data_IF_603156189269
#
_entry.id   IF_603156189269
#
_cell.length_a   1.000
_cell.length_b   1.000
_cell.length_c   1.000
_cell.angle_alpha   90.00
_cell.angle_beta   90.00
_cell.angle_gamma   90.00
#
_symmetry.space_group_name_H-M   'P 1'
#
loop_
_entity.id
_entity.type
_entity.pdbx_description
1 polymer ?
#
# COMPACT_ATOMS: atom_id res chain seq x y z
N UNK A 1 12.48 12.85 -3.56
CA UNK A 1 12.42 11.27 -3.27
C UNK A 1 13.64 10.79 -3.10
N UNK A 2 13.53 9.39 -2.19
CA UNK A 2 14.61 8.77 -1.88
C UNK A 2 15.40 7.56 -3.15
N UNK A 3 16.65 7.43 -3.18
CA UNK A 3 17.04 7.06 -3.90
C UNK A 3 17.81 5.64 -3.63
N UNK A 4 18.64 4.26 -4.03
CA UNK A 4 18.86 3.33 -3.86
C UNK A 4 19.77 3.27 -2.56
N UNK A 5 20.76 4.32 -2.89
CA UNK A 5 21.78 4.43 -1.49
C UNK A 5 20.97 4.85 -0.04
N UNK A 6 20.22 5.42 -0.28
CA UNK A 6 18.98 6.24 0.94
C UNK A 6 18.38 4.85 1.27
N UNK A 7 17.85 4.26 0.73
CA UNK A 7 17.01 3.27 1.14
C UNK A 7 18.29 1.96 2.05
N UNK A 8 19.29 2.04 1.38
CA UNK A 8 20.42 0.65 2.02
C UNK A 8 20.70 1.59 3.41
N UNK A 9 20.70 2.58 2.96
CA UNK A 9 21.44 3.50 4.57
C UNK A 9 20.61 3.09 5.97
N UNK A 10 19.41 3.71 5.34
CA UNK A 10 17.96 3.16 5.91
C UNK A 10 17.95 2.06 6.90
N UNK A 11 17.88 0.64 5.47
CA UNK A 11 17.69 -0.67 6.14
C UNK A 11 18.83 -1.20 6.70
N UNK A 12 19.97 -1.12 6.61
CA UNK A 12 21.12 -1.16 7.25
C UNK A 12 21.38 -0.55 8.69
N UNK A 13 20.55 0.73 9.21
CA UNK A 13 20.36 1.28 10.34
C UNK A 13 19.41 0.54 11.57
N UNK A 14 18.59 -0.55 10.96
CA UNK A 14 17.65 -0.87 11.96
C UNK A 14 17.79 -2.37 11.66
N UNK A 15 17.20 -2.90 12.73
CA UNK A 15 16.89 -4.98 12.48
C UNK A 15 16.27 -4.91 11.26
N UNK A 16 16.41 -5.99 10.69
CA UNK A 16 15.75 -6.58 9.89
C UNK A 16 13.99 -6.67 9.82
N UNK A 17 13.52 -6.12 8.60
CA UNK A 17 11.99 -5.96 8.65
C UNK A 17 11.11 -5.15 10.18
N UNK A 18 12.36 -4.23 10.02
CA UNK A 18 11.56 -2.86 11.46
C UNK A 18 11.62 -1.65 10.75
N UNK A 19 12.00 -1.61 9.38
CA UNK A 19 11.13 -0.21 8.92
C UNK A 19 9.87 -0.96 8.04
N UNK A 20 9.15 0.05 7.80
CA UNK A 20 7.88 -0.08 6.86
C UNK A 20 8.17 1.31 6.01
N UNK A 21 8.04 0.97 4.84
CA UNK A 21 7.94 2.23 3.64
C UNK A 21 6.69 2.26 3.57
N UNK A 22 5.73 3.65 3.85
CA UNK A 22 4.68 3.76 3.63
C UNK A 22 4.23 4.94 2.80
N UNK A 23 3.72 4.51 1.39
CA UNK A 23 3.34 5.25 -0.19
C UNK A 23 2.16 5.68 0.26
N UNK A 24 2.33 6.79 -0.04
CA UNK A 24 1.11 7.25 -0.62
C UNK A 24 1.21 8.20 -1.69
N UNK A 25 0.69 7.74 -2.68
CA UNK A 25 1.43 8.20 -4.32
C UNK A 25 -0.11 9.53 -4.43
N UNK A 26 -1.28 9.49 -4.26
CA UNK A 26 -1.61 11.03 -3.72
C UNK A 26 -1.01 12.10 -3.78
N UNK A 27 -0.95 11.89 -2.22
CA UNK A 27 -0.27 12.86 -1.35
C UNK A 27 1.20 12.94 -2.42
N UNK A 28 2.11 12.43 -2.56
CA UNK A 28 3.16 12.37 -3.58
C UNK A 28 3.35 13.16 -4.69
N UNK A 29 1.87 12.87 -5.48
CA UNK A 29 1.77 13.58 -6.73
C UNK A 29 1.58 14.79 -6.25
N UNK A 30 0.39 14.90 -5.25
CA UNK A 30 0.00 16.90 -4.85
C UNK A 30 1.22 17.67 -4.26
N UNK A 31 2.10 16.95 -3.50
CA UNK A 31 3.22 17.91 -2.77
C UNK A 31 4.23 17.89 -3.93
N UNK A 32 4.64 16.62 -4.66
CA UNK A 32 5.79 16.71 -5.00
C UNK A 32 6.21 16.84 -6.40
N UNK A 33 4.68 16.18 -7.02
CA UNK A 33 4.32 16.31 -8.32
C UNK A 33 5.40 15.26 -9.06
N UNK A 34 5.16 14.12 -8.41
CA UNK A 34 5.72 12.88 -8.79
C UNK A 34 5.67 11.72 -8.17
N UNK A 35 5.41 9.99 -8.85
CA UNK A 35 4.95 9.36 -8.21
C UNK A 35 6.02 8.78 -6.99
N UNK A 36 5.96 8.00 -5.90
CA UNK A 36 6.69 7.40 -5.12
C UNK A 36 8.15 6.25 -5.58
N UNK A 37 8.61 5.63 -5.38
CA UNK A 37 9.81 5.14 -6.14
C UNK A 37 9.33 3.68 -5.89
N UNK A 38 7.81 3.29 -6.00
CA UNK A 38 7.16 1.84 -5.53
C UNK A 38 7.88 0.38 -6.14
N UNK A 39 8.52 0.75 -7.21
CA UNK A 39 9.08 0.02 -8.06
C UNK A 39 10.78 -0.19 -7.65
N UNK A 40 11.37 0.65 -7.55
CA UNK A 40 12.63 0.39 -6.64
C UNK A 40 12.68 0.01 -4.96
N UNK A 41 12.10 0.39 -4.10
CA UNK A 41 11.49 -0.27 -2.97
C UNK A 41 10.79 -1.37 -3.71
N UNK A 42 9.74 -2.15 -4.19
CA UNK A 42 9.19 -3.81 -4.18
C UNK A 42 10.87 -4.30 -4.61
N UNK A 43 11.91 -3.99 -5.63
CA UNK A 43 13.00 -4.68 -5.89
C UNK A 43 13.37 -4.94 -4.92
N UNK A 44 13.98 -4.07 -4.41
CA UNK A 44 14.49 -3.84 -2.80
C UNK A 44 13.73 -5.01 -1.75
N UNK A 45 12.75 -5.66 -1.66
CA UNK A 45 12.45 -6.42 -1.11
C UNK A 45 12.26 -5.87 0.33
N UNK A 46 11.74 -4.37 0.09
CA UNK A 46 11.61 -4.10 1.24
C UNK A 46 9.92 -3.95 1.90
N UNK A 47 9.97 -3.80 3.43
CA UNK A 47 8.47 -3.91 3.46
C UNK A 47 7.86 -2.46 3.25
N UNK A 48 6.81 -3.12 2.45
CA UNK A 48 6.18 -1.66 1.96
C UNK A 48 4.29 -1.84 2.61
N UNK A 49 3.88 -0.50 2.36
CA UNK A 49 2.33 -0.49 3.07
C UNK A 49 1.67 0.85 2.46
N UNK A 50 0.94 0.78 1.93
CA UNK A 50 -0.28 1.81 1.18
C UNK A 50 -0.88 2.73 2.32
N UNK A 51 -1.03 4.30 2.01
CA UNK A 51 -1.44 5.06 3.03
C UNK A 51 -2.24 6.15 2.13
N UNK A 52 -3.56 6.95 2.55
CA UNK A 52 -3.91 7.79 1.77
C UNK A 52 -3.41 9.67 1.92
N UNK A 53 -2.34 9.05 3.19
CA UNK A 53 -2.10 10.22 4.19
C UNK A 53 -3.39 11.08 4.34
N UNK A 54 -3.61 12.95 4.52
CA UNK A 54 -4.38 13.59 4.88
C UNK A 54 -4.72 14.01 3.73
N UNK A 55 -6.67 14.49 3.89
CA UNK A 55 -7.36 15.38 3.52
C UNK A 55 -6.37 17.39 2.79
N UNK A 56 -5.56 17.22 3.53
CA UNK A 56 -4.68 18.09 2.94
C UNK A 56 -3.82 18.00 2.24
N UNK A 57 -3.44 16.92 1.49
CA UNK A 57 -2.67 16.58 0.35
C UNK A 57 -2.69 15.56 -0.49
N UNK A 58 -4.49 15.18 0.05
CA UNK A 58 -5.56 14.05 -1.11
C UNK A 58 -6.62 14.43 -1.35
N UNK A 59 -7.47 14.60 -2.02
CA UNK A 59 -9.03 14.85 -2.35
C UNK A 59 -10.11 13.67 -1.79
N UNK A 60 -9.48 12.48 -1.65
CA UNK A 60 -10.40 11.61 -0.86
C UNK A 60 -9.20 10.31 -0.24
N UNK A 61 -9.84 9.88 0.85
CA UNK A 61 -9.30 9.02 1.42
C UNK A 61 -9.47 7.71 1.03
N UNK A 62 -9.41 7.09 -0.64
CA UNK A 62 -9.58 6.01 -1.06
C UNK A 62 -8.24 4.80 -1.40
N UNK A 63 -8.42 3.90 -0.52
CA UNK A 63 -7.41 2.67 -0.39
C UNK A 63 -7.47 2.12 -2.29
N UNK A 64 -8.31 2.12 -2.80
CA UNK A 64 -8.47 1.77 -4.25
C UNK A 64 -7.60 2.70 -5.25
N UNK A 65 -7.70 3.92 -4.71
CA UNK A 65 -7.58 5.57 -5.21
C UNK A 65 -5.84 5.59 -5.49
N UNK A 66 -5.69 4.93 -4.17
CA UNK A 66 -4.03 5.04 -4.44
C UNK A 66 -2.96 3.85 -4.66
N UNK A 67 -4.17 2.78 -4.68
CA UNK A 67 -3.85 1.29 -5.26
C UNK A 67 -3.73 1.08 -7.16
N UNK A 68 -4.45 2.10 -7.53
CA UNK A 68 -4.84 2.71 -8.95
C UNK A 68 -3.45 3.38 -9.63
N UNK A 69 -2.70 4.47 -8.89
CA UNK A 69 -1.56 5.04 -9.05
C UNK A 69 -0.26 4.38 -9.03
N UNK A 70 -0.11 2.93 -8.93
CA UNK A 70 0.67 2.34 -9.03
C UNK A 70 0.36 1.12 -9.79
N UNK A 71 0.49 1.26 -11.16
CA UNK A 71 -0.04 0.30 -11.67
C UNK A 71 1.04 -1.04 -12.00
N UNK A 72 2.30 -0.49 -11.79
CA UNK A 72 3.69 -1.35 -12.29
C UNK A 72 4.09 -2.22 -10.75
N UNK A 73 3.35 -2.27 -10.11
CA UNK A 73 2.90 -3.21 -9.16
C UNK A 73 1.77 -4.21 -9.16
N UNK A 74 1.86 -5.37 -8.96
CA UNK A 74 0.80 -6.72 -8.94
C UNK A 74 -0.26 -6.24 -8.12
N UNK A 75 -1.57 -6.10 -8.55
CA UNK A 75 -2.89 -6.05 -7.87
C UNK A 75 -2.82 -6.88 -6.27
N UNK A 76 -1.86 -8.42 -6.40
CA UNK A 76 -1.97 -8.69 -5.33
C UNK A 76 -0.74 -7.75 -4.23
N UNK A 77 0.11 -7.53 -4.82
CA UNK A 77 1.19 -6.71 -3.88
C UNK A 77 0.54 -5.91 -3.20
N UNK A 78 -0.24 -4.85 -3.93
CA UNK A 78 -0.77 -3.69 -3.70
C UNK A 78 -2.09 -3.83 -2.94
N UNK A 79 -2.71 -5.16 -2.73
CA UNK A 79 -3.44 -5.48 -1.63
C UNK A 79 -2.86 -5.34 -0.84
N UNK A 80 -1.89 -6.63 -0.53
CA UNK A 80 -1.13 -6.85 0.38
C UNK A 80 -0.64 -5.65 1.15
N UNK A 81 0.06 -5.00 0.57
CA UNK A 81 0.38 -4.03 0.94
C UNK A 81 -0.65 -2.87 1.81
N UNK A 82 -1.80 -2.81 1.48
CA UNK A 82 -2.74 -1.88 1.29
C UNK A 82 -3.57 -2.71 2.95
N UNK A 83 -3.44 -3.80 2.99
CA UNK A 83 -4.35 -4.74 4.08
C UNK A 83 -3.21 -5.06 5.11
N UNK A 84 -2.52 -6.71 4.97
CA UNK A 84 -1.74 -7.30 6.06
C UNK A 84 -0.37 -6.44 6.20
N UNK A 85 0.53 -5.83 5.14
CA UNK A 85 1.71 -5.14 5.64
C UNK A 85 1.58 -3.98 6.78
N UNK A 86 0.19 -3.12 6.05
CA UNK A 86 -0.29 -2.10 7.24
C UNK A 86 -1.07 -2.53 8.23
N UNK A 87 -1.28 -3.41 8.48
CA UNK A 87 -1.69 -4.29 9.89
C UNK A 87 -0.12 -5.09 10.63
N UNK A 88 1.06 -5.50 9.85
CA UNK A 88 1.69 -5.31 10.48
C UNK A 88 2.91 -4.05 10.92
N UNK A 89 3.13 -3.18 9.91
CA UNK A 89 3.30 -1.78 10.35
C UNK A 89 2.75 -1.28 11.87
N UNK A 90 1.05 -1.15 11.99
CA UNK A 90 0.87 -0.95 12.80
C UNK A 90 0.90 -2.19 14.13
N UNK A 91 1.66 -2.77 13.84
CA UNK A 91 1.51 -3.71 14.94
C UNK A 91 0.38 -4.62 15.92
N UNK A 92 -0.53 -4.70 14.67
CA UNK A 92 -2.19 -5.19 14.82
C UNK A 92 -2.73 -6.48 13.86
N UNK A 93 -1.88 -6.86 13.98
CA UNK A 93 -1.31 -8.00 12.39
C UNK A 93 -1.80 -8.85 13.25
N UNK A 94 -1.75 -9.46 14.32
CA UNK A 94 -2.42 -10.72 15.39
C UNK A 94 -4.14 -11.08 14.63
N UNK A 95 -4.51 -9.63 14.78
CA UNK A 95 -5.84 -9.94 15.04
C UNK A 95 -7.04 -9.05 13.48
N UNK A 96 -5.98 -8.59 13.04
CA UNK A 96 -6.44 -8.32 11.32
C UNK A 96 -5.67 -8.10 10.28
N UNK A 97 -5.62 -7.61 8.93
CA UNK A 97 -4.85 -7.67 7.90
C UNK A 97 -4.89 -9.15 7.12
N UNK A 98 -5.43 -10.10 7.39
CA UNK A 98 -5.82 -11.30 6.62
C UNK A 98 -7.00 -11.80 7.37
N UNK A 99 -7.41 -12.80 6.21
CA UNK A 99 -8.18 -14.20 6.57
C UNK A 99 -7.98 -15.52 7.79
N UNK A 100 -6.67 -15.27 7.83
CA UNK A 100 -5.81 -16.33 8.53
C UNK A 100 -6.88 -16.75 9.54
N UNK A 101 -6.95 -18.00 10.08
CA UNK A 101 -8.19 -18.34 11.34
C UNK A 101 -7.54 -18.22 12.43
N UNK A 102 -8.74 -17.19 13.49
CA UNK A 102 -8.33 -16.79 14.40
C UNK A 102 -8.25 -15.37 14.64
N UNK A 103 -8.48 -14.30 13.34
CA UNK A 103 -8.17 -13.22 12.83
C UNK A 103 -9.97 -12.69 12.77
N UNK A 104 -9.73 -11.37 13.22
CA UNK A 104 -11.54 -10.26 13.26
C UNK A 104 -10.94 -9.79 12.18
N UNK A 105 -10.77 -9.42 10.52
CA UNK A 105 -10.40 -8.30 9.71
C UNK A 105 -11.48 -7.58 9.42
N UNK A 106 -12.73 -8.00 9.86
CA UNK A 106 -13.62 -7.75 8.55
C UNK A 106 -13.81 -8.00 7.25
N UNK A 107 -14.32 -7.87 6.37
CA UNK A 107 -14.16 -7.65 4.91
C UNK A 107 -14.69 -6.73 4.28
N UNK A 108 -14.28 -6.62 2.96
CA UNK A 108 -14.08 -4.88 2.10
C UNK A 108 -14.22 -5.71 1.17
N UNK A 109 -15.41 -5.71 0.18
CA UNK A 109 -15.50 -5.63 -1.34
C UNK A 109 -15.04 -4.89 -1.63
N UNK A 110 -14.00 -5.42 -2.92
CA UNK A 110 -13.32 -4.38 -3.74
C UNK A 110 -13.84 -4.82 -5.31
N UNK A 111 -14.44 -3.74 -5.92
CA UNK A 111 -14.92 -3.79 -7.68
C UNK A 111 -14.38 -2.88 -8.42
N UNK A 112 -14.75 -3.22 -9.64
CA UNK A 112 -14.08 -2.51 -10.97
C UNK A 112 -12.48 -3.33 -10.65
N UNK A 113 -12.41 -4.52 -10.81
CA UNK A 113 -11.20 -5.44 -11.39
C UNK A 113 -11.65 -5.92 -12.52
N UNK A 114 -10.56 -5.84 -13.15
CA UNK A 114 -10.58 -6.58 -14.52
C UNK A 114 -10.14 -8.18 -13.74
N UNK A 115 -10.63 -9.15 -14.24
CA UNK A 115 -9.99 -10.41 -13.71
C UNK A 115 -9.27 -11.21 -14.35
N UNK A 116 -9.47 -10.82 -15.90
CA UNK A 116 -8.44 -11.04 -16.83
C UNK A 116 -7.00 -10.61 -17.19
N UNK A 117 -6.68 -9.40 -17.05
CA UNK A 117 -5.15 -8.79 -16.51
C UNK A 117 -5.44 -8.11 -15.27
N UNK A 118 -5.91 -8.57 -13.94
CA UNK A 118 -5.70 -8.29 -12.67
C UNK A 118 -5.23 -7.21 -12.88
N UNK A 119 -6.37 -6.52 -13.25
CA UNK A 119 -6.35 -4.80 -13.11
C UNK A 119 -6.77 -3.98 -12.37
N UNK A 120 -7.10 -2.97 -11.70
CA UNK A 120 -7.76 -1.95 -11.67
C UNK A 120 -8.87 -1.16 -12.32
N UNK A 121 -9.70 -1.38 -12.90
CA UNK A 121 -10.29 -0.38 -13.72
C UNK A 121 -10.41 1.18 -12.87
N UNK A 122 -10.86 1.99 -13.56
CA UNK A 122 -11.25 3.47 -13.13
C UNK A 122 -11.94 3.59 -11.99
N UNK A 123 -13.64 2.90 -12.40
CA UNK A 123 -14.39 2.77 -11.20
C UNK A 123 -14.39 2.11 -10.19
N UNK A 124 -13.01 1.81 -10.13
CA UNK A 124 -12.66 0.64 -8.82
C UNK A 124 -12.77 1.44 -7.37
N UNK A 125 -13.72 0.68 -6.46
CA UNK A 125 -14.05 1.43 -5.53
C UNK A 125 -13.96 0.00 -4.14
N UNK A 126 -14.39 0.84 -3.27
CA UNK A 126 -13.95 -0.28 -1.71
C UNK A 126 -15.79 -0.21 -1.38
N UNK A 127 -15.96 -1.30 -0.44
CA UNK A 127 -17.00 -1.44 0.31
C UNK A 127 -17.10 -2.52 1.77
N UNK A 128 -17.32 -1.72 2.92
CA UNK A 128 -17.28 -2.86 3.84
C UNK A 128 -18.10 -3.78 3.74
N UNK A 129 -18.68 -4.59 4.04
CA UNK A 129 -19.38 -6.07 3.95
C UNK A 129 -19.32 -6.25 5.46
N UNK A 130 -18.58 -6.98 6.33
CA UNK A 130 -18.68 -6.62 7.72
C UNK A 130 -17.72 -6.40 8.66
#
# INVERSE_FOLDING_TARGET
FVDEEVIDRIESHFEPGRVTWVLCPRSNDFIEGAHPPATLLHRKGVRIAIGTDSLASNETLSMPGEMKLLPEISLHDRIRWATLTGAEALGIDSWTGSFTPGKRPGAILLTGIDLGSMTLRTDAASRRIV
#
